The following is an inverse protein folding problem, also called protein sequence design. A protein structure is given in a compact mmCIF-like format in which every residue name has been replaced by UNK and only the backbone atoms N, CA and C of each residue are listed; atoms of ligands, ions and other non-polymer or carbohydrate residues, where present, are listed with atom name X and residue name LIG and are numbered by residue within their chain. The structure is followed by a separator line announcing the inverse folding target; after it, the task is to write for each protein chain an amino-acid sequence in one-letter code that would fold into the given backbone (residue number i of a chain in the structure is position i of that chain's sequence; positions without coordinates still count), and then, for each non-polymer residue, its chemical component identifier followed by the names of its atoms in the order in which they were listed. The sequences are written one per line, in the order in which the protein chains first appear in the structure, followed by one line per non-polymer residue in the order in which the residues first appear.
data_IF_375312069873
#
_entry.id   IF_375312069873
#
_cell.length_a   1.000
_cell.length_b   1.000
_cell.length_c   1.000
_cell.angle_alpha   90.00
_cell.angle_beta   90.00
_cell.angle_gamma   90.00
#
_symmetry.space_group_name_H-M   'P 1'
#
loop_
_entity.id
_entity.type
_entity.pdbx_description
1 polymer ?
#
# COMPACT_ATOMS: atom_id res chain seq x y z
N UNK A 1 -24.02 64.22 -15.00
CA UNK A 1 -23.43 65.21 -14.38
C UNK A 1 -22.69 64.31 -13.42
N UNK A 2 -21.21 63.77 -13.91
CA UNK A 2 -19.91 64.35 -13.44
C UNK A 2 -19.33 64.06 -12.22
N UNK A 3 -18.51 63.50 -12.35
CA UNK A 3 -17.27 62.93 -11.62
C UNK A 3 -16.39 64.34 -11.33
N UNK A 4 -15.24 64.46 -10.90
CA UNK A 4 -14.30 63.26 -10.18
C UNK A 4 -13.54 63.53 -9.12
N UNK A 5 -12.70 62.80 -8.02
CA UNK A 5 -11.03 62.92 -8.68
C UNK A 5 -10.29 62.45 -7.06
N UNK A 6 -9.61 61.29 -7.21
CA UNK A 6 -8.15 60.71 -7.95
C UNK A 6 -7.41 59.53 -7.48
N UNK A 7 -7.46 58.63 -8.30
CA UNK A 7 -5.90 58.91 -9.25
C UNK A 7 -4.84 58.80 -8.37
N UNK A 8 -3.77 57.77 -8.38
CA UNK A 8 -3.29 57.12 -9.28
C UNK A 8 -2.58 55.68 -9.26
N UNK A 9 -1.74 54.46 -9.51
CA UNK A 9 -1.56 53.99 -10.69
C UNK A 9 -0.81 52.52 -10.84
N UNK A 10 -1.52 51.75 -12.31
CA UNK A 10 -1.76 51.53 -13.35
C UNK A 10 0.22 51.91 -13.77
N UNK A 11 0.70 50.52 -14.56
CA UNK A 11 1.11 50.28 -15.36
C UNK A 11 1.21 49.07 -15.95
N UNK A 12 1.13 48.18 -17.29
CA UNK A 12 0.37 47.99 -17.95
C UNK A 12 0.28 46.50 -18.76
N UNK A 13 -0.45 45.92 -19.37
CA UNK A 13 -0.46 44.59 -20.11
C UNK A 13 0.46 44.57 -21.31
N UNK A 14 1.26 43.70 -21.88
CA UNK A 14 1.91 43.26 -22.87
C UNK A 14 1.57 41.84 -23.56
N UNK A 15 0.63 42.26 -24.35
CA UNK A 15 0.88 41.49 -26.23
C UNK A 15 0.89 40.39 -26.14
N UNK A 16 -0.08 39.66 -26.34
CA UNK A 16 0.00 38.05 -26.93
C UNK A 16 0.42 38.50 -28.57
N UNK A 17 1.77 37.26 -28.37
CA UNK A 17 2.03 37.45 -30.16
C UNK A 17 2.42 35.56 -30.77
N UNK A 18 1.83 35.18 -31.28
CA UNK A 18 1.69 33.52 -31.06
C UNK A 18 3.07 32.85 -31.51
N UNK A 19 3.15 31.75 -30.90
CA UNK A 19 4.24 30.59 -31.27
C UNK A 19 3.25 29.41 -30.87
N UNK A 20 2.28 29.08 -31.65
CA UNK A 20 2.87 27.36 -32.42
C UNK A 20 2.42 26.53 -31.28
N UNK A 21 1.30 25.59 -31.53
CA UNK A 21 1.56 24.39 -31.14
C UNK A 21 2.93 23.60 -31.24
N UNK A 22 3.30 23.05 -30.51
CA UNK A 22 4.43 21.20 -30.78
C UNK A 22 4.67 20.90 -29.64
N UNK A 23 4.17 19.30 -29.37
CA UNK A 23 4.81 18.22 -28.73
C UNK A 23 5.48 18.65 -27.34
N UNK A 24 4.70 18.18 -26.31
CA UNK A 24 5.04 17.35 -25.00
C UNK A 24 5.88 16.37 -25.78
N UNK A 25 7.35 15.76 -26.03
CA UNK A 25 7.84 14.64 -25.66
C UNK A 25 7.96 14.55 -24.87
N UNK A 26 8.31 12.52 -24.62
CA UNK A 26 8.21 11.75 -22.78
C UNK A 26 9.68 12.53 -21.83
N UNK A 27 10.53 13.45 -22.61
CA UNK A 27 11.72 13.60 -21.71
C UNK A 27 12.01 14.53 -21.09
N UNK A 28 11.21 15.31 -20.77
CA UNK A 28 11.00 16.99 -19.93
C UNK A 28 10.89 16.24 -18.91
N UNK A 29 10.07 15.03 -18.39
CA UNK A 29 10.14 15.03 -17.01
C UNK A 29 11.32 14.51 -15.93
N UNK A 30 12.18 13.73 -16.65
CA UNK A 30 13.03 12.76 -16.09
C UNK A 30 14.27 13.62 -15.66
N UNK A 31 14.90 15.15 -15.36
CA UNK A 31 15.48 15.73 -15.31
C UNK A 31 15.34 16.31 -13.86
N UNK A 32 14.55 15.87 -12.83
CA UNK A 32 14.53 16.55 -11.86
C UNK A 32 14.89 15.66 -10.85
N UNK A 33 14.94 14.76 -10.90
CA UNK A 33 15.73 13.18 -10.31
C UNK A 33 16.68 13.13 -9.93
N UNK A 34 17.73 13.29 -10.94
CA UNK A 34 18.99 12.97 -10.96
C UNK A 34 19.79 14.14 -10.82
N UNK A 35 19.92 14.89 -10.05
CA UNK A 35 21.01 16.04 -9.40
C UNK A 35 21.13 15.92 -8.23
N UNK A 36 21.38 14.63 -6.95
CA UNK A 36 22.07 14.61 -6.21
C UNK A 36 23.40 13.31 -5.94
N UNK A 37 24.17 13.72 -6.72
CA UNK A 37 25.14 12.41 -6.88
C UNK A 37 25.66 12.30 -5.77
N UNK A 38 25.68 11.35 -4.67
CA UNK A 38 26.84 10.84 -3.78
C UNK A 38 27.80 10.99 -4.24
N UNK A 39 29.01 11.65 -3.68
CA UNK A 39 30.72 12.02 -3.85
C UNK A 39 31.09 11.93 -2.48
N UNK A 40 31.76 10.89 -2.15
CA UNK A 40 32.35 10.65 -1.13
C UNK A 40 33.15 8.88 -1.04
N UNK A 41 34.27 8.78 -0.91
CA UNK A 41 34.63 7.18 -1.06
C UNK A 41 34.66 7.13 0.56
N UNK A 42 34.04 6.13 0.21
CA UNK A 42 33.77 5.09 1.99
C UNK A 42 35.57 4.57 2.45
N UNK A 43 36.16 5.31 3.60
CA UNK A 43 37.20 4.51 4.01
C UNK A 43 36.41 3.02 4.76
N UNK A 44 37.26 2.35 4.54
CA UNK A 44 37.19 1.02 5.21
C UNK A 44 36.64 0.76 7.08
N UNK A 45 36.42 0.22 7.58
CA UNK A 45 36.15 0.49 8.98
C UNK A 45 37.57 -0.51 9.31
N UNK A 46 38.03 0.43 10.44
CA UNK A 46 39.32 0.21 11.35
C UNK A 46 38.37 -0.04 11.88
N UNK A 47 38.78 -1.41 12.40
CA UNK A 47 38.47 -2.12 14.07
C UNK A 47 38.81 -1.27 15.10
N UNK A 48 38.09 -0.29 15.63
CA UNK A 48 37.85 -0.37 17.08
C UNK A 48 37.90 -1.38 18.45
N UNK A 49 38.49 -1.86 18.91
CA UNK A 49 37.97 -2.56 20.55
C UNK A 49 37.65 -1.28 20.80
N UNK A 50 37.07 -1.40 22.24
CA UNK A 50 36.64 -0.57 23.07
C UNK A 50 35.27 0.36 22.59
N UNK A 51 34.32 -0.95 22.40
CA UNK A 51 32.64 -0.14 22.40
C UNK A 51 32.31 0.07 23.69
N UNK A 52 32.43 0.92 24.64
CA UNK A 52 31.28 1.47 25.65
C UNK A 52 29.90 1.60 24.82
N UNK A 53 29.05 1.25 25.71
CA UNK A 53 28.25 1.63 25.08
C UNK A 53 27.84 2.86 25.03
N UNK A 54 27.33 3.63 24.58
CA UNK A 54 26.53 5.25 24.65
C UNK A 54 25.33 5.38 24.86
N UNK A 55 24.83 5.45 25.63
CA UNK A 55 23.48 5.80 25.68
C UNK A 55 23.30 6.59 24.87
N UNK A 56 21.66 5.93 24.33
CA UNK A 56 21.00 6.30 22.89
C UNK A 56 20.37 7.82 23.76
N UNK A 57 20.38 8.75 23.25
CA UNK A 57 19.68 10.19 23.40
C UNK A 57 18.70 10.22 22.24
N UNK A 58 17.31 10.01 22.65
CA UNK A 58 16.43 10.38 21.75
C UNK A 58 16.16 11.65 20.86
N UNK A 59 16.12 11.78 19.32
CA UNK A 59 16.12 13.05 18.81
C UNK A 59 15.16 13.86 19.26
N UNK A 60 15.44 15.30 19.13
CA UNK A 60 14.64 16.60 20.07
C UNK A 60 13.49 16.83 19.26
N UNK A 61 12.48 16.67 19.92
CA UNK A 61 10.89 17.11 19.47
C UNK A 61 10.44 17.98 18.88
N UNK A 62 9.97 18.58 17.83
CA UNK A 62 9.07 19.28 17.07
C UNK A 62 7.55 18.40 16.41
N UNK A 63 7.10 17.31 16.83
CA UNK A 63 5.95 16.58 16.59
C UNK A 63 5.18 16.33 17.48
N UNK A 64 4.56 16.12 17.59
CA UNK A 64 3.28 15.71 19.13
C UNK A 64 2.87 14.36 19.11
N UNK A 65 3.99 13.60 18.85
CA UNK A 65 3.38 11.98 18.80
C UNK A 65 3.77 11.29 20.07
N UNK A 66 2.83 11.02 20.76
CA UNK A 66 2.26 10.53 22.09
C UNK A 66 2.43 9.24 22.15
N UNK A 67 3.43 8.65 22.39
CA UNK A 67 4.48 7.74 22.55
C UNK A 67 3.75 7.10 23.43
N UNK A 68 3.47 5.77 23.61
CA UNK A 68 2.29 5.26 24.77
C UNK A 68 3.54 5.36 25.97
N UNK A 69 3.57 5.66 27.18
CA UNK A 69 4.51 5.92 28.20
C UNK A 69 5.57 4.25 28.18
N UNK A 70 6.40 4.61 27.66
CA UNK A 70 7.55 3.60 27.61
C UNK A 70 8.30 3.28 29.11
N UNK A 71 7.10 2.17 29.50
CA UNK A 71 7.41 2.00 31.38
C UNK A 71 9.24 1.51 30.50
N UNK A 72 10.00 2.05 32.01
CA UNK A 72 11.53 1.45 31.80
C UNK A 72 11.41 0.14 32.02
N UNK A 73 12.60 -0.16 30.73
CA UNK A 73 12.53 -1.85 30.59
C UNK A 73 13.23 -1.97 32.08
N UNK A 74 13.08 -2.23 33.73
CA UNK A 74 13.78 -2.57 34.38
C UNK A 74 14.52 -4.18 33.87
N UNK A 75 15.86 -3.99 33.75
CA UNK A 75 16.28 -5.05 33.80
C UNK A 75 16.66 -5.40 35.62
N UNK A 76 16.74 -6.38 35.61
CA UNK A 76 16.37 -7.13 36.87
C UNK A 76 17.94 -7.22 37.44
N UNK A 77 17.98 -6.52 37.91
CA UNK A 77 19.95 -6.26 39.31
C UNK A 77 20.00 -7.60 39.44
N UNK A 78 20.72 -8.17 38.65
CA UNK A 78 21.53 -9.42 39.52
C UNK A 78 22.56 -9.71 40.00
N UNK A 79 22.80 -8.07 40.79
CA UNK A 79 24.17 -7.93 41.78
C UNK A 79 23.70 -8.48 43.24
N UNK A 80 22.74 -9.02 43.45
CA UNK A 80 22.11 -10.00 44.62
C UNK A 80 21.76 -10.85 43.91
N UNK A 81 22.87 -11.62 43.64
CA UNK A 81 22.29 -13.01 42.73
C UNK A 81 22.54 -14.20 43.44
N UNK A 82 21.52 -15.49 43.42
CA UNK A 82 21.34 -16.60 44.29
C UNK A 82 22.45 -17.01 44.44
N UNK A 83 23.04 -17.60 45.85
CA UNK A 83 23.98 -18.24 46.23
C UNK A 83 24.75 -19.43 45.20
N UNK A 84 26.21 -19.40 45.44
CA UNK A 84 26.37 -20.28 44.56
C UNK A 84 26.06 -21.43 44.54
N UNK A 85 25.70 -22.21 45.51
CA UNK A 85 24.69 -23.33 45.86
C UNK A 85 23.58 -23.29 45.44
N UNK A 86 22.70 -22.22 45.36
CA UNK A 86 20.93 -22.34 44.34
C UNK A 86 21.71 -22.03 42.83
N UNK A 87 22.55 -21.98 42.32
CA UNK A 87 23.20 -22.33 41.23
C UNK A 87 23.28 -22.91 40.70
N UNK A 88 24.33 -24.01 41.56
CA UNK A 88 24.56 -25.34 41.14
C UNK A 88 23.63 -26.25 41.70
N UNK A 89 22.48 -25.83 42.92
CA UNK A 89 21.24 -26.77 42.41
C UNK A 89 20.28 -26.70 41.15
N UNK A 90 20.04 -25.68 40.83
CA UNK A 90 19.57 -25.31 39.42
C UNK A 90 20.18 -26.28 38.23
N UNK A 91 21.39 -26.10 38.22
CA UNK A 91 22.15 -26.26 36.95
C UNK A 91 22.09 -27.85 37.55
N UNK A 92 22.45 -28.85 38.60
CA UNK A 92 22.40 -29.65 38.67
C UNK A 92 21.01 -30.58 38.45
N UNK A 93 19.90 -30.24 39.54
CA UNK A 93 18.49 -30.31 39.25
C UNK A 93 17.77 -29.75 38.08
N UNK A 94 18.43 -29.27 37.14
CA UNK A 94 17.51 -28.96 36.17
C UNK A 94 15.99 -28.03 36.16
N UNK A 95 15.82 -27.17 37.24
CA UNK A 95 14.85 -26.72 37.61
C UNK A 95 14.39 -25.92 36.48
N UNK A 96 14.96 -25.07 35.57
CA UNK A 96 14.54 -24.09 34.82
C UNK A 96 14.18 -25.12 33.65
N UNK A 97 14.83 -26.18 33.17
CA UNK A 97 14.18 -26.72 32.21
C UNK A 97 13.12 -27.75 32.44
N UNK A 98 12.50 -28.22 33.77
CA UNK A 98 11.49 -28.49 34.32
C UNK A 98 10.21 -27.43 33.91
N UNK A 99 10.40 -26.32 34.61
CA UNK A 99 9.74 -25.48 34.13
C UNK A 99 9.03 -25.18 33.06
N UNK A 100 10.16 -25.11 32.18
CA UNK A 100 10.07 -24.99 30.43
C UNK A 100 8.77 -25.97 30.06
N UNK A 101 9.45 -27.34 31.02
CA UNK A 101 8.41 -28.87 30.31
C UNK A 101 7.26 -28.27 30.57
N UNK A 102 7.17 -28.04 31.84
CA UNK A 102 5.85 -27.30 32.72
C UNK A 102 4.85 -26.68 31.71
N UNK A 103 5.14 -25.78 30.85
CA UNK A 103 4.55 -24.82 30.28
C UNK A 103 4.00 -25.28 29.10
N UNK A 104 5.15 -25.98 28.47
CA UNK A 104 5.00 -26.48 27.26
C UNK A 104 3.67 -28.14 27.28
N UNK A 105 3.72 -28.61 28.38
CA UNK A 105 2.57 -29.55 29.26
C UNK A 105 1.39 -28.55 29.71
N UNK A 106 1.65 -27.53 29.49
CA UNK A 106 0.05 -26.68 29.57
C UNK A 106 -0.43 -26.68 28.38
N UNK A 107 0.44 -26.03 27.58
CA UNK A 107 -0.01 -25.56 26.41
C UNK A 107 -0.18 -27.06 25.35
N UNK A 108 0.17 -28.20 25.59
CA UNK A 108 -0.54 -29.56 24.78
C UNK A 108 -1.97 -29.88 25.56
N UNK A 109 -2.29 -28.83 26.96
CA UNK A 109 -3.72 -29.60 27.15
C UNK A 109 -4.75 -28.38 26.22
N UNK A 110 -4.46 -27.10 25.73
CA UNK A 110 -5.07 -26.15 25.16
C UNK A 110 -5.58 -27.20 23.98
N UNK A 111 -6.45 -26.51 23.72
CA UNK A 111 -7.44 -26.59 22.12
C UNK A 111 -6.46 -26.20 21.04
N UNK A 112 -6.25 -26.74 20.15
CA UNK A 112 -5.23 -26.29 18.73
C UNK A 112 -6.56 -25.31 17.97
N UNK A 113 -6.03 -24.46 17.50
CA UNK A 113 -6.14 -23.18 16.98
C UNK A 113 -6.12 -23.57 15.60
N UNK A 114 -6.73 -24.35 15.08
CA UNK A 114 -6.44 -24.71 13.46
C UNK A 114 -8.21 -25.13 13.19
N UNK A 115 -8.11 -24.09 12.20
CA UNK A 115 -9.47 -23.35 11.46
C UNK A 115 -9.89 -23.49 10.09
N UNK A 116 -8.81 -24.39 9.07
CA UNK A 116 -9.03 -24.89 8.06
C UNK A 116 -8.47 -26.60 7.54
N UNK A 117 -9.30 -27.13 6.78
CA UNK A 117 -10.04 -26.80 5.39
C UNK A 117 -11.29 -26.41 5.10
N UNK A 118 -12.39 -26.71 6.59
CA UNK A 118 -13.71 -26.50 6.19
C UNK A 118 -14.29 -24.81 6.88
N UNK A 119 -13.17 -23.98 7.41
CA UNK A 119 -13.98 -22.64 7.84
C UNK A 119 -13.01 -21.60 7.51
N UNK A 120 -13.24 -20.68 6.42
CA UNK A 120 -12.69 -19.38 6.13
C UNK A 120 -11.82 -18.44 7.26
N UNK A 121 -10.80 -17.75 7.54
CA UNK A 121 -10.42 -17.07 8.69
C UNK A 121 -11.44 -15.81 8.39
N UNK A 122 -11.87 -14.91 9.33
CA UNK A 122 -12.72 -14.19 9.18
C UNK A 122 -11.77 -12.57 8.40
N UNK A 123 -12.72 -12.52 6.96
CA UNK A 123 -12.28 -11.41 6.52
C UNK A 123 -12.84 -9.81 6.76
N UNK A 124 -11.95 -9.04 6.86
CA UNK A 124 -12.25 -7.69 7.04
C UNK A 124 -13.18 -7.07 5.37
N UNK A 125 -14.89 -6.34 5.43
CA UNK A 125 -14.91 -5.55 4.28
C UNK A 125 -14.07 -5.02 3.77
N UNK A 126 -13.02 -4.27 3.78
CA UNK A 126 -11.57 -3.68 3.22
C UNK A 126 -10.80 -4.60 2.72
N UNK A 127 -10.89 -5.72 2.47
CA UNK A 127 -9.58 -7.04 2.06
C UNK A 127 -9.40 -6.14 0.46
N UNK A 128 -8.24 -6.59 0.64
CA UNK A 128 -7.59 -6.26 -0.98
C UNK A 128 -7.24 -7.89 -1.44
N UNK A 129 -8.33 -7.91 -2.53
CA UNK A 129 -7.77 -9.54 -3.62
C UNK A 129 -7.68 -9.41 -4.92
N UNK A 130 -8.66 -10.25 -5.67
CA UNK A 130 -8.67 -10.40 -6.85
C UNK A 130 -9.24 -9.45 -8.11
N UNK A 131 -8.65 -8.88 -8.69
CA UNK A 131 -9.41 -7.40 -9.14
C UNK A 131 -10.26 -7.96 -9.95
N UNK A 132 -11.52 -6.55 -10.05
CA UNK A 132 -12.79 -6.85 -11.19
C UNK A 132 -13.32 -5.79 -11.16
N UNK A 133 -13.79 -5.48 -12.87
CA UNK A 133 -14.26 -4.61 -13.25
C UNK A 133 -15.60 -4.82 -13.05
N UNK A 134 -16.26 -3.38 -12.63
CA UNK A 134 -17.78 -3.31 -12.57
C UNK A 134 -18.36 -2.94 -13.37
N UNK A 135 -20.01 -3.04 -13.50
CA UNK A 135 -20.92 -2.24 -14.59
C UNK A 135 -21.58 -1.47 -13.63
N UNK A 136 -22.71 -0.63 -14.03
CA UNK A 136 -23.55 0.57 -13.78
C UNK A 136 -25.14 -0.77 -13.54
N UNK A 137 -26.02 -0.12 -12.42
CA UNK A 137 -26.82 -1.09 -12.32
C UNK A 137 -27.52 -1.04 -14.24
N UNK A 138 -27.18 -0.16 -15.08
CA UNK A 138 -28.01 -0.64 -16.33
C UNK A 138 -27.18 -1.74 -17.11
N UNK A 139 -26.07 -1.67 -16.67
CA UNK A 139 -25.22 -2.87 -17.25
C UNK A 139 -24.39 -2.59 -18.24
N UNK A 140 -24.23 -0.94 -18.25
CA UNK A 140 -23.00 -0.40 -18.64
C UNK A 140 -21.65 -0.85 -18.09
N UNK A 141 -20.65 -0.99 -18.69
CA UNK A 141 -19.13 -0.53 -17.81
C UNK A 141 -19.44 0.55 -17.48
N UNK A 142 -18.56 0.74 -15.58
CA UNK A 142 -18.32 1.42 -15.34
C UNK A 142 -17.08 2.16 -15.89
N UNK A 143 -16.03 1.55 -16.08
CA UNK A 143 -14.81 2.47 -16.91
C UNK A 143 -15.04 3.17 -18.08
N UNK A 144 -14.30 4.52 -17.97
CA UNK A 144 -14.56 5.45 -19.05
C UNK A 144 -13.35 5.55 -19.59
N UNK A 145 -12.23 5.30 -19.14
CA UNK A 145 -10.58 4.45 -19.77
C UNK A 145 -9.68 5.65 -20.13
N UNK A 146 -10.68 6.91 -21.64
CA UNK A 146 -9.47 7.59 -22.14
C UNK A 146 -9.53 8.73 -21.40
N UNK A 147 -10.36 9.56 -20.40
CA UNK A 147 -10.15 10.69 -19.75
C UNK A 147 -9.76 10.36 -18.79
N UNK A 148 -9.20 9.46 -17.89
CA UNK A 148 -8.39 9.25 -16.58
C UNK A 148 -7.52 8.35 -16.52
N UNK A 149 -6.99 7.50 -17.57
CA UNK A 149 -5.72 6.57 -17.42
C UNK A 149 -5.10 6.75 -16.15
N UNK A 150 -5.54 7.00 -14.51
CA UNK A 150 -5.10 7.11 -14.02
C UNK A 150 -4.62 5.99 -12.75
N UNK A 151 -5.32 5.36 -12.90
CA UNK A 151 -5.49 4.01 -12.87
C UNK A 151 -3.45 3.44 -13.08
N UNK A 152 -3.69 3.28 -14.38
CA UNK A 152 -2.14 3.23 -14.94
C UNK A 152 -1.21 4.00 -14.66
N UNK A 153 -1.06 5.38 -14.10
CA UNK A 153 -0.06 6.51 -13.30
C UNK A 153 -0.11 6.61 -12.39
N UNK A 154 -1.28 5.67 -11.37
CA UNK A 154 -0.59 5.53 -10.20
C UNK A 154 -0.27 3.90 -9.45
N UNK A 155 -0.28 3.41 -10.60
CA UNK A 155 0.18 2.25 -10.29
C UNK A 155 1.48 1.73 -9.89
N UNK A 156 1.85 1.67 -8.67
CA UNK A 156 3.77 1.52 -8.52
C UNK A 156 4.34 0.31 -9.19
N UNK A 157 4.07 -0.75 -9.57
CA UNK A 157 4.28 -1.54 -10.19
C UNK A 157 4.30 -1.65 -11.85
N UNK A 158 3.28 -0.95 -12.14
CA UNK A 158 3.00 -0.18 -13.52
C UNK A 158 2.87 -1.50 -14.56
N UNK A 159 1.30 -2.54 -13.72
CA UNK A 159 0.75 -3.87 -13.98
C UNK A 159 -0.21 -3.65 -15.08
N UNK A 160 -0.55 -2.39 -14.93
CA UNK A 160 -1.96 -2.29 -15.77
C UNK A 160 -1.35 -1.73 -16.98
N UNK A 161 -2.08 -1.69 -18.38
CA UNK A 161 -2.19 -1.16 -19.48
C UNK A 161 -3.55 -1.09 -20.22
N UNK A 162 -3.83 0.03 -20.74
CA UNK A 162 -5.11 0.83 -21.08
C UNK A 162 -4.83 1.38 -22.60
N UNK A 163 -6.07 1.24 -23.32
CA UNK A 163 -6.07 1.59 -24.66
C UNK A 163 -7.26 1.97 -24.98
N UNK A 164 -7.38 2.84 -25.54
CA UNK A 164 -8.87 3.28 -25.65
C UNK A 164 -9.28 4.18 -26.78
N UNK A 165 -10.60 3.46 -27.55
CA UNK A 165 -11.05 4.03 -28.61
C UNK A 165 -12.69 4.57 -28.27
N UNK A 166 -13.30 5.24 -29.67
CA UNK A 166 -14.57 5.69 -29.97
C UNK A 166 -15.20 5.12 -30.05
N UNK A 167 -16.25 4.48 -29.25
CA UNK A 167 -17.54 3.87 -29.78
C UNK A 167 -18.53 4.36 -30.78
N UNK A 168 -19.31 3.32 -31.38
CA UNK A 168 -20.39 4.27 -32.12
C UNK A 168 -21.32 5.11 -31.71
N UNK A 169 -21.58 4.88 -30.31
CA UNK A 169 -22.18 5.51 -29.66
C UNK A 169 -21.69 6.83 -29.09
N UNK A 170 -20.76 7.13 -29.50
CA UNK A 170 -20.19 8.84 -29.23
C UNK A 170 -19.46 8.09 -27.90
N UNK A 171 -20.02 7.28 -26.87
CA UNK A 171 -19.09 7.36 -25.78
C UNK A 171 -17.74 6.49 -25.79
N UNK A 172 -16.83 6.77 -25.07
CA UNK A 172 -15.72 6.50 -25.33
C UNK A 172 -14.81 5.50 -24.34
N UNK A 173 -14.35 4.57 -24.74
CA UNK A 173 -14.48 3.14 -23.97
C UNK A 173 -13.03 2.19 -24.19
N UNK A 174 -12.76 1.33 -23.28
CA UNK A 174 -11.16 0.91 -23.04
C UNK A 174 -11.33 -0.47 -24.14
N UNK A 175 -10.85 -0.23 -25.48
CA UNK A 175 -10.51 -1.83 -25.93
C UNK A 175 -9.73 -2.33 -25.56
N UNK A 176 -8.47 -2.24 -24.80
CA UNK A 176 -7.92 -2.84 -23.79
C UNK A 176 -7.45 -2.76 -22.54
N UNK A 177 -7.80 -3.23 -21.93
CA UNK A 177 -7.31 -2.91 -20.26
C UNK A 177 -6.84 -4.25 -19.31
N UNK A 178 -5.56 -4.42 -19.58
CA UNK A 178 -4.81 -5.34 -19.28
C UNK A 178 -4.14 -5.06 -18.05
N UNK A 179 -4.13 -6.84 -17.08
CA UNK A 179 -3.38 -6.45 -15.35
C UNK A 179 -3.03 -7.56 -15.83
N UNK A 180 -0.89 -7.39 -14.96
CA UNK A 180 -0.53 -8.31 -15.07
C UNK A 180 -0.12 -8.82 -13.36
N UNK A 181 -1.34 -10.16 -13.06
CA UNK A 181 -1.15 -10.07 -11.84
C UNK A 181 0.05 -10.44 -11.32
N UNK A 182 1.11 -11.00 -11.66
CA UNK A 182 2.31 -10.75 -11.37
C UNK A 182 3.04 -9.80 -10.90
N UNK A 183 3.16 -8.83 -11.81
CA UNK A 183 3.61 -7.28 -11.24
C UNK A 183 2.79 -6.70 -10.17
N UNK A 184 1.55 -6.76 -10.21
CA UNK A 184 0.08 -6.30 -9.27
C UNK A 184 0.73 -6.54 -7.73
N UNK A 185 0.67 -5.57 -7.11
CA UNK A 185 1.16 -6.00 -5.49
C UNK A 185 -0.04 -5.67 -4.68
N UNK A 186 -0.89 -6.16 -4.89
CA UNK A 186 -1.79 -5.46 -4.35
C UNK A 186 -2.45 -4.63 -3.27
N UNK A 187 -1.83 -3.38 -3.91
CA UNK A 187 -1.89 -2.26 -3.01
C UNK A 187 -3.33 -1.31 -2.75
N UNK A 188 -4.06 -1.76 -3.55
CA UNK A 188 -5.53 -0.64 -3.70
C UNK A 188 -5.75 0.75 -3.93
N UNK A 189 -4.39 1.15 -4.64
CA UNK A 189 -4.15 2.67 -4.81
C UNK A 189 -5.19 2.59 -6.66
N UNK A 190 -5.05 1.64 -7.23
CA UNK A 190 -6.14 1.43 -8.24
C UNK A 190 -7.80 1.88 -7.87
N UNK A 191 -8.02 1.12 -6.15
CA UNK A 191 -9.61 1.26 -6.35
C UNK A 191 -9.72 2.86 -5.84
N UNK A 192 -8.72 3.24 -5.02
CA UNK A 192 -8.98 4.57 -4.12
C UNK A 192 -8.44 5.82 -5.61
N UNK A 193 -8.07 5.61 -6.52
CA UNK A 193 -7.68 6.56 -7.61
C UNK A 193 -8.90 6.28 -8.46
N UNK A 194 -9.73 5.96 -8.75
CA UNK A 194 -10.96 5.24 -9.85
C UNK A 194 -12.02 6.42 -9.46
N UNK A 195 -12.00 7.40 -10.17
CA UNK A 195 -12.95 8.50 -10.18
C UNK A 195 -15.06 8.04 -9.80
N UNK A 196 -14.72 6.88 -10.33
CA UNK A 196 -16.08 6.34 -10.63
C UNK A 196 -16.29 4.98 -10.49
N UNK A 197 -15.29 4.50 -9.36
CA UNK A 197 -15.30 2.86 -8.85
C UNK A 197 -15.44 1.85 -9.96
N UNK A 198 -14.68 2.27 -11.20
CA UNK A 198 -14.95 0.97 -11.86
C UNK A 198 -13.90 -0.09 -11.51
N UNK A 199 -12.67 -0.10 -11.16
CA UNK A 199 -11.90 -0.80 -11.03
C UNK A 199 -12.00 -1.37 -9.11
N UNK A 200 -12.02 -2.87 -8.98
CA UNK A 200 -12.02 -2.72 -7.40
C UNK A 200 -11.61 -3.97 -7.08
N UNK A 201 -10.87 -3.76 -5.83
CA UNK A 201 -10.38 -5.36 -5.18
C UNK A 201 -11.33 -6.01 -4.40
N UNK A 202 -11.47 -7.29 -4.98
CA UNK A 202 -12.73 -8.15 -4.48
C UNK A 202 -12.18 -8.61 -3.20
N UNK A 203 -12.86 -9.85 -2.43
CA UNK A 203 -12.77 -10.64 -1.53
C UNK A 203 -12.16 -12.05 -1.64
N UNK A 204 -12.22 -12.12 -2.88
CA UNK A 204 -11.45 -13.38 -3.41
C UNK A 204 -10.11 -13.58 -3.23
N UNK A 205 -9.19 -14.26 -2.58
CA UNK A 205 -8.29 -14.88 -2.58
C UNK A 205 -7.48 -16.06 -3.60
N UNK A 206 -8.31 -16.68 -3.33
CA UNK A 206 -7.76 -18.32 -3.93
C UNK A 206 -8.06 -18.50 -5.21
N UNK A 207 -7.38 -17.53 -6.16
CA UNK A 207 -7.68 -18.08 -7.39
C UNK A 207 -6.24 -18.37 -7.82
N UNK A 208 -5.05 -19.03 -7.45
CA UNK A 208 -3.99 -19.87 -7.67
C UNK A 208 -4.39 -20.75 -9.20
N UNK A 209 -3.51 -20.02 -10.20
CA UNK A 209 -3.19 -21.07 -11.20
C UNK A 209 -1.89 -21.64 -11.53
N UNK A 210 -2.46 -23.25 -12.42
CA UNK A 210 -1.30 -23.94 -12.81
C UNK A 210 -0.21 -23.18 -13.80
N UNK A 211 -1.09 -22.22 -14.32
CA UNK A 211 0.23 -21.57 -15.79
C UNK A 211 0.18 -19.98 -15.39
N UNK A 212 1.73 -19.70 -16.12
CA UNK A 212 1.62 -18.28 -15.48
C UNK A 212 0.76 -17.13 -16.71
N UNK A 213 0.12 -17.72 -17.74
CA UNK A 213 -0.82 -17.14 -18.66
C UNK A 213 -2.05 -16.92 -18.53
N UNK A 214 -2.43 -17.65 -17.31
CA UNK A 214 -3.79 -17.48 -16.98
C UNK A 214 -4.00 -15.95 -15.76
N UNK A 215 -2.34 -15.62 -15.14
CA UNK A 215 -2.21 -14.56 -14.51
C UNK A 215 -2.37 -13.35 -15.27
N UNK A 216 -2.33 -13.46 -16.51
CA UNK A 216 -2.41 -12.00 -17.38
C UNK A 216 -3.82 -12.28 -17.92
N UNK A 217 -4.23 -11.11 -16.73
CA UNK A 217 -5.85 -10.92 -16.97
C UNK A 217 -5.97 -9.81 -18.28
N UNK A 218 -6.83 -10.37 -19.48
CA UNK A 218 -7.24 -9.15 -20.29
C UNK A 218 -8.74 -8.66 -19.73
N UNK A 219 -9.55 -7.35 -20.06
CA UNK A 219 -10.49 -6.83 -19.79
C UNK A 219 -11.58 -7.43 -19.68
N UNK A 220 -11.88 -8.66 -20.47
CA UNK A 220 -12.77 -9.74 -20.44
C UNK A 220 -13.08 -10.64 -19.47
N UNK A 221 -11.70 -11.11 -18.65
CA UNK A 221 -11.70 -11.82 -17.71
C UNK A 221 -11.73 -10.75 -16.17
N UNK A 222 -11.75 -9.72 -16.39
CA UNK A 222 -11.88 -8.65 -15.04
C UNK A 222 -13.36 -8.34 -15.09
N UNK A 223 -14.04 -8.51 -15.89
CA UNK A 223 -15.85 -8.29 -16.22
C UNK A 223 -16.17 -9.20 -15.82
N UNK A 224 -15.98 -10.34 -16.10
CA UNK A 224 -16.67 -11.55 -16.02
C UNK A 224 -16.21 -12.27 -14.18
N UNK A 225 -14.78 -11.93 -13.75
CA UNK A 225 -15.02 -11.47 -12.07
C UNK A 225 -15.82 -10.35 -11.35
N UNK A 226 -16.00 -8.95 -12.37
CA UNK A 226 -16.84 -8.21 -11.78
C UNK A 226 -18.77 -9.13 -11.36
N UNK A 227 -18.94 -9.61 -12.79
CA UNK A 227 -20.27 -9.73 -12.92
C UNK A 227 -20.01 -11.16 -11.63
N UNK A 228 -19.50 -12.03 -11.25
CA UNK A 228 -19.68 -12.71 -10.65
C UNK A 228 -20.06 -12.24 -9.48
N UNK A 229 -18.84 -11.31 -8.68
CA UNK A 229 -18.79 -11.10 -7.49
C UNK A 229 -19.41 -10.01 -7.07
N UNK A 230 -19.96 -8.86 -8.19
CA UNK A 230 -20.75 -7.58 -7.99
C UNK A 230 -21.33 -7.66 -6.60
N UNK A 231 -22.47 -8.55 -6.43
CA UNK A 231 -23.76 -8.03 -5.38
C UNK A 231 -22.07 -8.58 -3.86
N UNK A 232 -21.47 -8.95 -3.84
CA UNK A 232 -20.28 -9.16 -2.58
C UNK A 232 -19.85 -7.77 -2.52
N UNK A 233 -19.12 -7.44 -3.99
CA UNK A 233 -18.47 -5.94 -4.21
C UNK A 233 -19.34 -5.17 -3.55
N UNK A 234 -20.59 -4.69 -4.07
CA UNK A 234 -21.44 -4.11 -3.90
C UNK A 234 -21.86 -3.92 -2.41
N UNK A 235 -21.65 -5.20 -1.22
CA UNK A 235 -22.07 -4.76 -0.40
C UNK A 235 -20.86 -4.71 0.42
N UNK A 236 -19.66 -4.57 0.63
CA UNK A 236 -18.64 -4.84 0.96
C UNK A 236 -18.42 -3.04 0.83
N UNK A 237 -18.38 -2.22 -0.59
CA UNK A 237 -18.24 -0.71 -0.45
C UNK A 237 -19.46 -0.16 0.26
N UNK A 238 -20.65 -0.40 -0.20
CA UNK A 238 -21.74 -0.15 0.95
C UNK A 238 -21.31 0.05 2.51
N UNK A 239 -20.58 -1.12 2.85
CA UNK A 239 -19.82 -0.91 4.45
C UNK A 239 -19.08 -0.12 4.46
N UNK A 240 -18.10 0.59 3.58
CA UNK A 240 -16.95 1.23 3.74
C UNK A 240 -16.95 2.82 3.06
N UNK A 241 -18.06 2.77 2.50
CA UNK A 241 -17.97 4.30 1.61
C UNK A 241 -17.67 5.32 2.70
N UNK A 242 -18.37 5.07 4.11
CA UNK A 242 -17.97 6.41 4.73
C UNK A 242 -16.28 6.80 5.07
N UNK A 243 -15.53 5.87 5.09
CA UNK A 243 -14.16 6.15 5.22
C UNK A 243 -13.19 6.42 3.89
N UNK A 244 -13.88 6.57 3.64
CA UNK A 244 -13.54 6.98 1.59
C UNK A 244 -13.70 8.15 1.53
#
# INVERSE_FOLDING_TARGET
MLTPALRRGILPAAKISGRSFYNFTKTDMAHQYTSQKVKDPIPAPILTPDLHPTPYVPPEKDFNYRYPDQKPVVYKDYSDGPSALDKAAKLFFFTEIARGMWVVLEQMFRPPFTIIPFEKGPISPRFRGEHALRRYASGEERCIGESCKLCEAICPAQAITIESETREDGSRRTTRYDIDMTKCIYCGFCQEACPVDAIVESQNAEYSTETREELLYNKEKLLANGDRMEAEIAANLKADHVYR
#
